data_IF_338398937430
#
_entry.id   IF_338398937430
#
_cell.length_a   1.000
_cell.length_b   1.000
_cell.length_c   1.000
_cell.angle_alpha   90.00
_cell.angle_beta   90.00
_cell.angle_gamma   90.00
#
_symmetry.space_group_name_H-M   'P 1'
#
loop_
_entity.id
_entity.type
_entity.pdbx_description
1 polymer ?
#
# COMPACT_ATOMS: atom_id res chain seq x y z
N UNK A 1 -56.64 -63.86 -5.00
CA UNK A 1 -57.11 -62.88 -5.96
C UNK A 1 -56.57 -62.93 -7.14
N UNK A 2 -56.50 -63.00 -8.37
CA UNK A 2 -55.76 -63.18 -9.79
C UNK A 2 -55.68 -62.14 -9.98
N UNK A 3 -54.49 -61.72 -10.60
CA UNK A 3 -53.76 -60.62 -10.79
C UNK A 3 -54.30 -60.06 -12.31
N UNK A 4 -55.68 -60.60 -12.42
CA UNK A 4 -56.35 -60.57 -13.98
C UNK A 4 -57.11 -59.30 -14.32
N UNK A 5 -57.64 -58.74 -12.92
CA UNK A 5 -58.25 -57.24 -13.05
C UNK A 5 -57.86 -56.08 -12.78
N UNK A 6 -56.11 -55.94 -12.82
CA UNK A 6 -55.81 -54.61 -12.61
C UNK A 6 -56.06 -53.68 -13.35
N UNK A 7 -56.48 -53.70 -14.64
CA UNK A 7 -57.10 -52.20 -15.97
C UNK A 7 -57.93 -51.63 -15.08
N UNK A 8 -58.80 -51.45 -14.20
CA UNK A 8 -59.39 -51.12 -13.92
C UNK A 8 -59.60 -49.85 -12.05
N UNK A 9 -58.12 -50.28 -11.65
CA UNK A 9 -58.02 -49.92 -10.26
C UNK A 9 -57.10 -48.56 -10.55
N UNK A 10 -57.92 -47.76 -9.06
CA UNK A 10 -57.12 -46.61 -8.93
C UNK A 10 -55.88 -46.52 -8.73
N UNK A 11 -54.66 -45.25 -8.81
CA UNK A 11 -53.52 -45.71 -8.35
C UNK A 11 -53.20 -45.73 -6.62
N UNK A 12 -54.02 -45.35 -6.01
CA UNK A 12 -54.01 -45.75 -4.85
C UNK A 12 -54.32 -47.25 -4.59
N UNK A 13 -55.34 -47.49 -4.77
CA UNK A 13 -55.89 -49.01 -4.73
C UNK A 13 -54.27 -49.71 -5.24
N UNK A 14 -53.89 -49.73 -6.26
CA UNK A 14 -52.78 -50.42 -6.79
C UNK A 14 -51.67 -50.31 -6.09
N UNK A 15 -51.40 -49.28 -5.40
CA UNK A 15 -50.23 -49.25 -3.75
C UNK A 15 -50.41 -49.56 -3.04
N UNK A 16 -52.02 -49.70 -2.55
CA UNK A 16 -51.94 -50.23 -0.98
C UNK A 16 -52.67 -52.28 -1.46
N UNK A 17 -52.68 -52.82 -3.01
CA UNK A 17 -52.69 -53.80 -3.06
C UNK A 17 -51.35 -54.40 -2.88
N UNK A 18 -50.55 -53.51 -3.54
CA UNK A 18 -48.96 -54.18 -3.67
C UNK A 18 -48.51 -54.34 -2.44
N UNK A 19 -48.96 -53.46 -1.12
CA UNK A 19 -48.08 -53.31 -0.08
C UNK A 19 -48.62 -53.99 0.92
N UNK A 20 -50.05 -54.58 0.65
CA UNK A 20 -50.66 -55.39 1.51
C UNK A 20 -50.07 -57.13 1.09
N UNK A 21 -49.45 -56.90 -0.32
CA UNK A 21 -49.25 -58.44 -0.72
C UNK A 21 -47.29 -58.60 -0.48
N UNK A 22 -46.78 -57.35 -0.24
CA UNK A 22 -45.52 -57.44 0.52
C UNK A 22 -45.79 -57.58 1.37
N UNK A 23 -46.49 -57.18 2.21
CA UNK A 23 -46.22 -57.19 3.99
C UNK A 23 -46.80 -58.67 4.17
N UNK A 24 -47.67 -59.48 3.51
CA UNK A 24 -47.89 -61.02 3.62
C UNK A 24 -47.06 -61.60 3.27
N UNK A 25 -46.15 -61.41 1.90
CA UNK A 25 -44.65 -62.01 1.49
C UNK A 25 -44.17 -61.55 2.98
N UNK A 26 -43.58 -60.80 3.62
CA UNK A 26 -42.85 -60.21 4.46
C UNK A 26 -42.91 -61.15 5.62
N UNK A 27 -44.24 -61.12 6.04
CA UNK A 27 -44.78 -62.17 7.66
C UNK A 27 -44.82 -63.71 7.16
N UNK A 28 -45.18 -64.19 5.70
CA UNK A 28 -44.84 -65.87 5.49
C UNK A 28 -43.11 -65.86 5.70
N UNK A 29 -42.19 -64.94 5.11
CA UNK A 29 -40.79 -65.22 5.10
C UNK A 29 -40.36 -65.34 6.71
N UNK A 30 -41.04 -64.82 7.57
CA UNK A 30 -40.57 -64.72 8.71
C UNK A 30 -40.96 -65.79 9.70
N UNK A 31 -42.22 -66.10 9.39
CA UNK A 31 -42.97 -67.34 10.12
C UNK A 31 -42.15 -68.83 9.39
N UNK A 32 -41.66 -68.86 8.45
CA UNK A 32 -40.19 -69.65 7.53
C UNK A 32 -39.40 -69.84 8.16
N UNK A 33 -38.99 -69.00 8.95
CA UNK A 33 -37.61 -69.34 9.99
C UNK A 33 -36.52 -68.24 9.01
N UNK A 34 -36.91 -67.59 7.83
CA UNK A 34 -35.56 -66.90 7.34
C UNK A 34 -35.01 -66.03 8.14
N UNK A 35 -33.53 -65.24 8.30
CA UNK A 35 -32.80 -64.59 8.58
C UNK A 35 -32.98 -63.43 8.10
N UNK A 36 -33.06 -62.29 8.66
CA UNK A 36 -32.99 -60.74 7.74
C UNK A 36 -32.13 -60.88 6.37
N UNK A 37 -31.02 -61.46 6.51
CA UNK A 37 -30.24 -61.29 5.37
C UNK A 37 -30.57 -61.64 4.34
N UNK A 38 -30.93 -63.26 4.45
CA UNK A 38 -31.47 -64.11 3.36
C UNK A 38 -32.47 -63.37 2.71
N UNK A 39 -33.56 -62.85 3.78
CA UNK A 39 -34.67 -62.04 3.00
C UNK A 39 -34.00 -60.65 2.14
N UNK A 40 -33.05 -59.78 2.15
CA UNK A 40 -32.78 -58.90 1.72
C UNK A 40 -32.11 -59.69 0.37
N UNK A 41 -31.66 -60.52 0.54
CA UNK A 41 -30.71 -60.97 -0.69
C UNK A 41 -31.98 -61.67 -1.61
N UNK A 42 -33.33 -62.19 -1.20
CA UNK A 42 -34.67 -62.32 -2.08
C UNK A 42 -34.72 -61.01 -2.71
N UNK A 43 -35.09 -60.25 -1.89
CA UNK A 43 -35.66 -59.05 -2.60
C UNK A 43 -34.58 -57.99 -3.25
N UNK A 44 -33.73 -58.05 -3.48
CA UNK A 44 -32.76 -57.63 -4.17
C UNK A 44 -32.91 -57.18 -5.50
N UNK A 45 -33.32 -57.93 -6.66
CA UNK A 45 -34.05 -57.29 -7.67
C UNK A 45 -35.12 -56.54 -7.60
N UNK A 46 -36.22 -56.81 -6.43
CA UNK A 46 -37.22 -55.86 -6.23
C UNK A 46 -36.48 -54.34 -5.66
N UNK A 47 -35.63 -54.39 -4.48
CA UNK A 47 -35.37 -53.04 -4.46
C UNK A 47 -34.17 -52.70 -5.60
N UNK A 48 -33.52 -53.14 -5.76
CA UNK A 48 -32.64 -52.81 -7.58
C UNK A 48 -33.38 -51.99 -8.57
N UNK A 49 -34.27 -52.81 -8.42
CA UNK A 49 -35.54 -52.29 -9.31
C UNK A 49 -36.21 -50.63 -9.30
N UNK A 50 -36.46 -50.75 -7.44
CA UNK A 50 -36.81 -49.28 -7.22
C UNK A 50 -35.91 -48.45 -6.82
N UNK A 51 -34.41 -48.67 -6.68
CA UNK A 51 -33.66 -47.81 -6.51
C UNK A 51 -33.25 -47.21 -7.56
N UNK A 52 -33.11 -48.40 -8.94
CA UNK A 52 -32.82 -47.35 -10.43
C UNK A 52 -33.70 -46.71 -10.93
N UNK A 53 -34.88 -46.71 -10.44
CA UNK A 53 -35.99 -45.58 -10.67
C UNK A 53 -36.01 -44.39 -10.29
N UNK A 54 -36.05 -44.59 -8.51
CA UNK A 54 -35.36 -43.40 -8.06
C UNK A 54 -33.72 -42.98 -8.15
N UNK A 55 -33.11 -43.14 -8.70
CA UNK A 55 -31.92 -42.52 -8.99
C UNK A 55 -32.10 -41.99 -10.20
N UNK A 56 -33.05 -42.62 -11.46
CA UNK A 56 -33.28 -42.01 -12.63
C UNK A 56 -34.11 -40.61 -12.34
N UNK A 57 -35.16 -40.64 -11.29
CA UNK A 57 -35.78 -39.09 -10.75
C UNK A 57 -34.81 -38.44 -10.24
N UNK A 58 -34.15 -38.61 -9.85
CA UNK A 58 -33.30 -37.76 -8.82
C UNK A 58 -32.42 -37.13 -9.84
N UNK A 59 -31.50 -38.28 -10.71
CA UNK A 59 -30.78 -37.56 -11.34
C UNK A 59 -31.24 -36.56 -12.35
N UNK A 60 -32.77 -36.51 -13.12
CA UNK A 60 -33.38 -35.85 -13.74
C UNK A 60 -33.54 -34.47 -13.29
N UNK A 61 -33.81 -34.39 -11.78
CA UNK A 61 -33.97 -33.48 -10.99
C UNK A 61 -32.94 -32.12 -10.90
N UNK A 62 -31.53 -33.09 -10.85
CA UNK A 62 -30.58 -32.54 -10.45
C UNK A 62 -30.23 -32.54 -11.66
N UNK A 63 -30.36 -32.73 -13.18
CA UNK A 63 -29.48 -32.52 -14.44
C UNK A 63 -30.83 -31.07 -14.67
N UNK A 64 -32.19 -30.68 -14.22
CA UNK A 64 -33.00 -29.54 -14.44
C UNK A 64 -32.43 -28.41 -13.46
N UNK A 65 -31.63 -29.01 -12.24
CA UNK A 65 -31.51 -28.31 -11.13
C UNK A 65 -29.62 -27.18 -12.18
N UNK A 66 -28.91 -28.14 -12.33
CA UNK A 66 -27.76 -27.90 -12.89
C UNK A 66 -28.10 -26.95 -14.44
N UNK A 67 -29.08 -27.65 -14.97
CA UNK A 67 -29.32 -26.31 -16.73
C UNK A 67 -30.00 -25.23 -16.37
N UNK A 68 -30.64 -25.12 -15.09
CA UNK A 68 -31.11 -23.52 -14.22
C UNK A 68 -29.93 -22.55 -14.28
N UNK A 69 -28.74 -23.41 -13.50
CA UNK A 69 -27.63 -22.71 -12.71
C UNK A 69 -27.39 -22.09 -13.91
N UNK A 70 -26.59 -22.85 -14.56
CA UNK A 70 -26.02 -22.69 -16.32
C UNK A 70 -26.89 -21.41 -16.86
N UNK A 71 -27.74 -21.63 -17.23
CA UNK A 71 -28.56 -20.75 -18.20
C UNK A 71 -28.80 -19.30 -17.36
N UNK A 72 -28.83 -19.36 -15.76
CA UNK A 72 -28.12 -18.32 -14.86
C UNK A 72 -27.22 -17.50 -15.11
N UNK A 73 -25.96 -18.87 -14.68
CA UNK A 73 -24.66 -18.25 -15.42
C UNK A 73 -24.37 -17.40 -16.19
N UNK A 74 -24.93 -17.79 -17.73
CA UNK A 74 -24.64 -17.07 -19.37
C UNK A 74 -25.85 -16.01 -19.00
N UNK A 75 -26.71 -15.70 -18.52
CA UNK A 75 -27.28 -14.52 -18.54
C UNK A 75 -26.59 -13.70 -17.18
N UNK A 76 -25.99 -14.18 -16.53
CA UNK A 76 -25.05 -12.92 -15.72
C UNK A 76 -24.24 -12.29 -16.25
N UNK A 77 -23.48 -13.19 -17.07
CA UNK A 77 -22.29 -12.82 -18.00
C UNK A 77 -22.75 -11.83 -19.30
N UNK A 78 -24.02 -11.41 -19.73
CA UNK A 78 -24.24 -10.32 -20.31
C UNK A 78 -24.24 -9.22 -19.96
N UNK A 79 -23.59 -7.94 -20.76
CA UNK A 79 -23.52 -6.75 -20.52
C UNK A 79 -25.07 -5.85 -20.53
N UNK A 80 -25.97 -6.27 -20.27
CA UNK A 80 -27.62 -5.95 -20.17
C UNK A 80 -27.43 -6.32 -18.56
N UNK A 81 -27.28 -7.32 -18.40
CA UNK A 81 -27.82 -7.75 -16.61
C UNK A 81 -26.86 -7.02 -15.63
N UNK A 82 -25.39 -7.09 -16.17
CA UNK A 82 -24.28 -6.66 -15.58
C UNK A 82 -24.80 -5.13 -15.47
N UNK A 83 -25.06 -4.16 -16.57
CA UNK A 83 -26.09 -2.58 -16.78
C UNK A 83 -26.78 -2.79 -15.94
N UNK A 84 -27.92 -2.97 -15.66
CA UNK A 84 -29.03 -3.06 -14.71
C UNK A 84 -28.91 -3.55 -13.30
N UNK A 85 -27.83 -4.69 -13.22
CA UNK A 85 -27.45 -5.47 -11.55
C UNK A 85 -26.56 -4.32 -11.21
N UNK A 86 -25.51 -3.17 -11.82
CA UNK A 86 -25.23 -2.26 -11.29
C UNK A 86 -25.90 -1.06 -11.20
N UNK A 87 -26.60 -0.74 -12.39
CA UNK A 87 -27.86 0.28 -11.89
C UNK A 87 -29.04 0.10 -10.08
N UNK A 88 -29.22 -1.38 -10.22
CA UNK A 88 -29.74 -1.40 -9.05
C UNK A 88 -28.86 -1.43 -7.92
N UNK A 89 -28.00 -1.71 -8.02
CA UNK A 89 -26.79 -1.50 -6.52
C UNK A 89 -27.16 -0.28 -6.49
N UNK A 90 -26.44 0.23 -7.46
CA UNK A 90 -26.80 2.13 -7.12
C UNK A 90 -27.61 2.59 -6.42
N UNK A 91 -29.00 2.14 -7.08
CA UNK A 91 -30.34 2.73 -6.29
C UNK A 91 -30.28 2.27 -5.12
N UNK A 92 -29.73 1.29 -4.83
CA UNK A 92 -30.12 0.59 -2.88
C UNK A 92 -28.75 1.36 -2.28
N UNK A 93 -27.52 1.83 -2.98
CA UNK A 93 -26.48 2.09 -2.18
C UNK A 93 -27.55 4.02 -1.49
N UNK A 94 -27.45 4.31 -2.74
CA UNK A 94 -27.96 5.96 -2.29
C UNK A 94 -29.16 5.49 -1.82
N UNK A 95 -29.81 4.55 -1.63
CA UNK A 95 -31.06 4.70 -0.79
C UNK A 95 -31.13 4.07 0.82
N UNK A 96 -29.65 3.46 0.78
CA UNK A 96 -28.82 3.14 2.37
C UNK A 96 -28.55 4.44 2.51
N UNK A 97 -27.75 5.28 2.26
CA UNK A 97 -27.27 6.36 2.73
C UNK A 97 -27.93 7.52 4.04
N UNK A 98 -28.91 7.35 3.81
CA UNK A 98 -30.00 8.12 5.49
C UNK A 98 -29.44 7.12 6.62
N UNK A 99 -29.56 5.63 6.19
CA UNK A 99 -29.09 4.90 7.33
C UNK A 99 -28.04 4.77 7.44
N UNK A 100 -26.99 4.30 6.62
CA UNK A 100 -25.19 4.51 6.74
C UNK A 100 -25.28 5.65 5.77
N UNK A 101 -24.12 6.69 6.25
CA UNK A 101 -23.36 7.71 5.19
C UNK A 101 -21.89 7.14 5.26
N UNK A 102 -21.61 6.38 4.19
CA UNK A 102 -20.54 5.99 3.95
C UNK A 102 -19.73 7.46 2.68
N UNK A 103 -20.28 8.18 2.66
CA UNK A 103 -19.18 9.21 1.84
C UNK A 103 -18.30 10.17 2.36
N UNK A 104 -18.10 9.85 3.65
CA UNK A 104 -16.68 9.91 4.35
C UNK A 104 -15.73 9.20 3.81
N UNK A 105 -16.24 8.00 3.40
CA UNK A 105 -14.98 6.68 3.36
C UNK A 105 -14.39 7.09 1.83
N UNK A 106 -15.39 7.30 0.76
CA UNK A 106 -15.17 8.05 -0.97
C UNK A 106 -14.49 9.67 -0.64
N UNK A 107 -14.71 10.36 -0.22
CA UNK A 107 -13.70 11.38 0.02
C UNK A 107 -12.40 11.41 0.57
N UNK A 108 -12.57 10.10 1.71
CA UNK A 108 -11.06 10.39 2.57
C UNK A 108 -10.15 9.58 1.67
N UNK A 109 -8.68 10.08 1.99
CA UNK A 109 -7.13 9.45 1.11
C UNK A 109 -6.90 7.80 2.05
N UNK A 110 -7.66 7.72 3.18
CA UNK A 110 -7.59 6.31 3.67
C UNK A 110 -8.86 5.91 4.11
N UNK A 111 -9.21 4.60 3.73
CA UNK A 111 -10.86 3.81 4.43
C UNK A 111 -10.32 3.26 5.85
N UNK A 112 -9.00 3.44 6.88
CA UNK A 112 -9.47 3.20 7.93
C UNK A 112 -8.04 4.71 8.51
N UNK A 113 -8.81 5.60 9.09
CA UNK A 113 -7.88 6.07 10.03
C UNK A 113 -7.25 5.28 11.05
N UNK A 114 -5.52 5.63 10.86
CA UNK A 114 -5.12 5.19 12.29
C UNK A 114 -5.40 5.84 13.33
N UNK A 115 -5.67 5.84 14.66
CA UNK A 115 -5.77 6.89 15.25
C UNK A 115 -4.70 7.52 15.59
N UNK A 116 -5.23 9.06 15.05
CA UNK A 116 -4.00 9.92 15.65
C UNK A 116 -3.46 9.77 17.07
N UNK A 117 -1.96 9.58 17.44
CA UNK A 117 -1.87 9.64 18.83
C UNK A 117 -1.89 10.67 19.78
N UNK A 118 -2.77 10.68 20.66
CA UNK A 118 -2.91 12.13 21.51
C UNK A 118 -1.30 12.51 21.36
N UNK A 119 -1.79 13.53 21.10
CA UNK A 119 -0.76 14.86 20.97
C UNK A 119 0.10 15.10 19.51
N UNK A 120 -0.32 14.98 18.58
CA UNK A 120 0.14 15.39 17.20
C UNK A 120 0.12 17.03 17.65
N UNK A 121 -0.52 17.44 18.34
CA UNK A 121 -0.11 19.15 18.50
C UNK A 121 0.85 19.33 20.10
N UNK A 122 1.42 18.37 20.24
CA UNK A 122 2.26 18.24 21.45
C UNK A 122 3.74 18.70 20.88
N UNK A 123 4.74 19.92 20.96
CA UNK A 123 5.77 20.16 20.61
C UNK A 123 6.56 19.35 21.60
N UNK A 124 7.36 19.20 21.49
CA UNK A 124 8.68 18.01 21.70
C UNK A 124 8.58 18.64 23.97
N UNK A 125 8.39 17.69 24.17
CA UNK A 125 8.16 17.55 26.15
C UNK A 125 9.57 17.04 26.07
N UNK A 126 10.15 17.95 27.49
CA UNK A 126 11.06 17.71 28.14
C UNK A 126 11.37 16.26 28.57
N UNK A 127 10.55 15.39 28.52
CA UNK A 127 10.59 13.70 28.88
C UNK A 127 11.39 13.14 27.31
N UNK A 128 10.75 13.97 26.63
CA UNK A 128 11.54 12.92 25.34
C UNK A 128 12.58 13.69 24.75
N UNK A 129 13.39 14.69 25.78
CA UNK A 129 14.48 14.54 25.01
C UNK A 129 15.70 14.09 26.10
N UNK A 130 15.20 12.71 26.84
CA UNK A 130 15.85 11.65 27.44
C UNK A 130 16.56 10.39 26.35
N UNK A 131 15.87 10.48 24.89
CA UNK A 131 16.40 9.87 24.05
C UNK A 131 17.61 10.44 23.44
N UNK A 132 17.94 11.97 23.44
CA UNK A 132 19.05 12.39 22.62
C UNK A 132 20.51 12.14 23.28
N UNK A 133 20.21 12.38 24.89
CA UNK A 133 21.65 12.36 25.59
C UNK A 133 22.25 11.51 25.36
N UNK A 134 22.08 10.20 24.95
CA UNK A 134 23.42 9.71 25.04
C UNK A 134 23.77 9.50 23.81
N UNK A 135 23.08 10.05 22.44
CA UNK A 135 23.26 10.42 21.09
C UNK A 135 24.03 11.61 20.76
N UNK A 136 25.78 11.00 20.49
CA UNK A 136 26.83 11.89 20.95
C UNK A 136 27.54 12.04 19.17
N UNK A 137 27.15 11.26 18.25
CA UNK A 137 27.87 10.86 16.83
C UNK A 137 26.46 9.96 16.54
N UNK A 138 26.64 9.91 15.04
CA UNK A 138 25.93 9.29 14.06
C UNK A 138 26.53 8.17 13.29
N UNK A 139 25.95 7.09 13.71
CA UNK A 139 26.09 5.64 12.99
C UNK A 139 26.53 5.61 11.89
N UNK A 140 27.39 4.77 10.95
CA UNK A 140 27.53 4.54 10.01
C UNK A 140 27.41 3.16 9.67
N UNK A 141 26.42 2.74 8.83
CA UNK A 141 25.75 1.30 8.41
C UNK A 141 26.21 0.92 7.08
N UNK A 142 26.47 0.05 6.81
CA UNK A 142 26.61 -0.80 5.93
C UNK A 142 26.05 -2.28 5.47
N UNK A 143 24.93 -2.79 4.55
CA UNK A 143 24.55 -4.27 4.08
C UNK A 143 23.42 -3.97 5.82
N UNK A 144 22.34 -3.56 5.89
CA UNK A 144 21.84 -3.38 7.10
C UNK A 144 20.59 -3.66 6.55
N UNK A 145 19.72 -3.91 7.94
CA UNK A 145 18.24 -4.38 7.68
C UNK A 145 17.36 -3.71 8.16
N UNK A 146 15.97 -3.72 8.16
CA UNK A 146 15.01 -2.82 8.58
C UNK A 146 14.93 -2.63 9.95
N UNK A 147 15.36 -3.86 10.53
CA UNK A 147 15.29 -4.20 12.15
C UNK A 147 16.39 -3.05 12.53
N UNK A 148 17.54 -3.27 11.84
CA UNK A 148 19.13 -2.43 12.76
C UNK A 148 18.28 -1.18 12.80
N UNK A 149 18.14 -0.79 11.25
CA UNK A 149 17.68 0.73 11.19
C UNK A 149 16.86 1.30 12.21
N UNK A 150 15.62 0.40 12.08
CA UNK A 150 14.59 0.78 12.85
C UNK A 150 14.30 0.62 14.28
N UNK A 151 14.59 -0.33 14.82
CA UNK A 151 15.13 -0.98 15.89
C UNK A 151 15.79 -0.22 16.96
N UNK A 152 17.13 -0.41 16.49
CA UNK A 152 18.26 0.01 17.02
C UNK A 152 18.80 1.68 16.97
N UNK A 153 18.13 2.59 16.01
CA UNK A 153 18.40 3.67 15.74
C UNK A 153 17.41 4.57 16.11
N UNK A 154 16.35 4.34 14.86
CA UNK A 154 14.77 5.48 14.54
C UNK A 154 14.37 5.19 15.94
N UNK A 155 14.08 4.30 16.38
CA UNK A 155 13.08 4.30 17.56
C UNK A 155 13.83 4.65 19.07
N UNK A 156 15.09 5.10 18.93
CA UNK A 156 16.31 5.57 19.90
C UNK A 156 15.83 6.78 20.00
N UNK A 157 15.62 8.03 18.79
CA UNK A 157 15.76 9.24 18.49
C UNK A 157 17.23 9.35 17.28
N UNK A 158 18.00 8.27 17.19
CA UNK A 158 19.24 8.18 16.71
C UNK A 158 19.08 8.16 15.34
N UNK A 159 19.73 9.31 14.65
CA UNK A 159 20.30 9.23 13.21
C UNK A 159 20.99 7.90 12.63
N UNK A 160 20.87 7.61 11.63
CA UNK A 160 21.90 7.07 10.96
C UNK A 160 22.12 6.89 9.38
N UNK A 161 23.38 6.91 9.62
CA UNK A 161 23.75 7.18 7.66
C UNK A 161 23.86 5.69 7.18
N UNK A 162 23.10 5.20 6.38
CA UNK A 162 23.58 4.16 5.49
C UNK A 162 24.45 4.71 4.27
N UNK A 163 25.76 3.68 4.38
CA UNK A 163 27.07 4.07 3.14
C UNK A 163 26.45 3.50 1.98
N UNK A 164 25.90 2.55 1.65
CA UNK A 164 25.35 1.63 0.68
C UNK A 164 24.08 1.42 -0.12
N UNK A 165 23.63 2.54 0.25
CA UNK A 165 22.20 2.84 -0.11
C UNK A 165 21.84 3.42 -1.29
N UNK A 166 22.86 2.75 -2.37
CA UNK A 166 23.38 3.72 -3.63
C UNK A 166 22.61 2.02 -4.41
N UNK A 167 22.98 0.89 -4.40
CA UNK A 167 22.83 0.54 -4.71
C UNK A 167 22.29 0.02 -5.97
N UNK A 168 20.78 0.50 -5.51
CA UNK A 168 19.22 0.34 -6.64
C UNK A 168 19.34 1.87 -7.62
N UNK A 169 20.47 2.63 -7.41
CA UNK A 169 20.21 3.58 -8.06
C UNK A 169 20.99 3.45 -9.38
N UNK A 170 19.50 3.94 -10.28
CA UNK A 170 20.15 3.92 -11.50
C UNK A 170 21.45 4.29 -12.42
N UNK A 171 23.04 3.49 -12.79
CA UNK A 171 24.12 3.49 -12.22
C UNK A 171 24.22 4.96 -14.05
N UNK A 172 23.60 5.93 -13.37
CA UNK A 172 23.58 6.95 -14.35
C UNK A 172 25.02 7.68 -14.11
N UNK A 173 26.37 7.41 -14.66
CA UNK A 173 27.32 8.15 -14.56
C UNK A 173 27.21 9.36 -14.66
N UNK A 174 26.27 10.02 -14.89
CA UNK A 174 25.91 11.81 -14.72
C UNK A 174 24.58 11.97 -14.40
N UNK A 175 24.43 12.78 -13.63
CA UNK A 175 22.68 13.04 -13.13
C UNK A 175 22.24 14.32 -14.39
N UNK A 176 22.07 13.85 -15.52
CA UNK A 176 21.32 14.41 -16.01
C UNK A 176 20.15 15.16 -15.86
N UNK A 177 19.81 15.68 -14.67
CA UNK A 177 18.40 16.80 -14.35
C UNK A 177 17.57 17.43 -15.27
N UNK A 178 18.60 17.81 -16.39
CA UNK A 178 17.60 18.74 -17.18
C UNK A 178 16.83 18.19 -18.16
N UNK A 179 17.70 16.70 -18.92
CA UNK A 179 16.86 15.77 -19.50
C UNK A 179 15.78 15.25 -18.29
N UNK A 180 15.63 14.50 -17.83
CA UNK A 180 14.82 14.23 -16.41
C UNK A 180 13.33 15.00 -17.07
N UNK A 181 13.98 16.79 -16.50
CA UNK A 181 12.77 17.38 -16.61
C UNK A 181 11.96 18.32 -17.94
N UNK A 182 12.86 17.97 -18.71
CA UNK A 182 12.73 18.02 -20.05
C UNK A 182 11.91 17.45 -20.89
N UNK A 183 12.05 15.44 -20.69
CA UNK A 183 11.21 14.65 -21.24
C UNK A 183 9.98 14.22 -20.51
N UNK A 184 9.77 15.04 -19.38
CA UNK A 184 7.99 14.79 -18.80
C UNK A 184 7.72 16.04 -18.93
N UNK A 185 6.45 16.31 -19.62
CA UNK A 185 5.70 17.49 -19.39
C UNK A 185 5.32 17.54 -18.50
N UNK A 186 4.68 16.39 -17.56
CA UNK A 186 3.64 16.69 -16.17
C UNK A 186 5.44 17.25 -15.08
N UNK A 187 6.51 17.32 -15.35
CA UNK A 187 7.41 17.92 -14.55
C UNK A 187 7.75 19.02 -15.08
N UNK A 188 7.93 19.47 -16.19
CA UNK A 188 7.75 20.70 -17.14
C UNK A 188 7.30 21.92 -16.30
N UNK A 189 5.80 21.67 -16.60
CA UNK A 189 4.42 22.26 -15.80
C UNK A 189 4.12 22.20 -14.04
N UNK A 190 4.79 21.83 -13.41
CA UNK A 190 4.81 21.35 -12.04
C UNK A 190 5.69 23.13 -11.87
N UNK A 191 5.05 23.03 -10.50
CA UNK A 191 5.19 24.23 -9.83
C UNK A 191 5.86 23.99 -8.00
N UNK A 192 7.43 24.61 -8.08
CA UNK A 192 7.18 24.11 -6.28
C UNK A 192 6.71 24.61 -5.54
N UNK A 193 6.57 24.44 -4.49
CA UNK A 193 5.49 25.11 -3.38
C UNK A 193 6.46 26.19 -2.71
N UNK A 194 7.48 25.80 -2.55
CA UNK A 194 9.10 26.28 -1.35
C UNK A 194 10.16 26.37 -2.43
N UNK A 195 10.86 27.54 -2.82
CA UNK A 195 12.40 27.73 -3.44
C UNK A 195 13.05 28.08 -3.06
N UNK A 196 14.39 28.28 -2.32
CA UNK A 196 15.80 28.78 -1.82
C UNK A 196 16.69 28.87 -2.76
N UNK A 197 16.45 29.98 -3.16
CA UNK A 197 18.28 30.20 -3.81
C UNK A 197 19.03 31.44 -3.37
N UNK A 198 19.97 31.72 -4.41
CA UNK A 198 21.10 32.97 -4.34
C UNK A 198 20.93 33.73 -6.07
N UNK A 199 20.16 32.86 -6.88
CA UNK A 199 19.68 34.03 -7.81
C UNK A 199 18.31 34.65 -8.12
N UNK A 200 18.74 35.97 -8.59
CA UNK A 200 17.83 36.43 -8.53
C UNK A 200 15.73 36.41 -9.13
N UNK A 201 15.14 35.65 -9.11
CA UNK A 201 14.37 35.10 -9.19
C UNK A 201 13.66 36.07 -9.58
N UNK A 202 12.10 36.33 -11.11
CA UNK A 202 11.91 37.62 -11.60
C UNK A 202 10.28 36.97 -10.47
N UNK A 203 9.49 36.74 -11.70
CA UNK A 203 8.17 36.88 -11.25
C UNK A 203 7.78 34.83 -10.29
N UNK A 204 7.40 35.38 -9.11
CA UNK A 204 6.59 33.92 -8.38
C UNK A 204 4.98 33.32 -8.75
N UNK A 205 4.40 32.24 -8.76
CA UNK A 205 5.42 30.98 -9.37
C UNK A 205 5.90 30.66 -10.34
N UNK A 206 6.93 30.61 -10.27
CA UNK A 206 7.88 29.88 -11.35
C UNK A 206 7.68 27.84 -11.39
N UNK A 207 7.60 27.52 -12.72
CA UNK A 207 7.61 26.09 -12.48
C UNK A 207 9.18 25.83 -12.53
N UNK A 208 9.27 24.22 -13.23
CA UNK A 208 10.65 23.88 -12.90
C UNK A 208 11.23 24.13 -14.41
N UNK A 209 10.59 24.07 -15.63
CA UNK A 209 10.93 24.09 -16.69
C UNK A 209 11.80 25.69 -16.89
N UNK A 210 11.03 26.68 -15.99
CA UNK A 210 12.15 27.90 -15.94
C UNK A 210 13.23 27.94 -14.75
N UNK A 211 13.18 27.32 -13.77
CA UNK A 211 14.24 27.05 -13.35
C UNK A 211 15.34 26.80 -13.38
N UNK A 212 15.11 25.25 -14.21
CA UNK A 212 15.88 24.59 -15.15
C UNK A 212 16.91 25.56 -16.30
N UNK A 213 15.85 26.35 -16.95
CA UNK A 213 16.18 27.44 -17.98
C UNK A 213 17.27 28.25 -17.34
N UNK A 214 17.40 28.62 -16.04
CA UNK A 214 17.68 29.66 -15.47
C UNK A 214 19.11 29.13 -14.96
N UNK A 215 19.08 27.79 -14.69
CA UNK A 215 20.27 27.50 -14.16
C UNK A 215 21.51 26.84 -14.93
N UNK A 216 20.83 26.42 -16.61
CA UNK A 216 21.41 25.88 -17.59
C UNK A 216 21.69 27.46 -18.09
N UNK A 217 21.50 28.23 -19.06
CA UNK A 217 21.35 29.37 -19.94
C UNK A 217 22.18 30.75 -19.16
N UNK A 218 22.47 30.32 -17.93
CA UNK A 218 23.26 31.52 -17.39
C UNK A 218 24.29 30.99 -17.10
N UNK A 219 25.29 31.53 -17.43
CA UNK A 219 26.81 31.16 -16.99
C UNK A 219 27.24 31.77 -15.41
N UNK A 220 26.42 32.02 -14.69
CA UNK A 220 26.81 31.54 -13.09
C UNK A 220 27.63 31.30 -12.66
N UNK A 221 28.82 31.79 -12.31
CA UNK A 221 29.68 30.74 -11.52
C UNK A 221 29.61 30.02 -10.54
N UNK A 222 28.80 30.38 -9.86
CA UNK A 222 28.25 30.02 -8.21
C UNK A 222 27.17 30.08 -7.85
N UNK A 223 26.27 29.15 -7.71
CA UNK A 223 24.95 29.08 -7.70
C UNK A 223 24.17 27.72 -6.62
N UNK A 224 23.03 28.05 -5.97
CA UNK A 224 22.32 27.28 -5.17
C UNK A 224 21.03 27.55 -6.09
N UNK A 225 20.33 25.93 -6.11
CA UNK A 225 18.44 25.97 -6.01
C UNK A 225 18.33 24.95 -4.99
N UNK A 226 17.40 25.18 -4.55
CA UNK A 226 16.56 24.03 -3.47
C UNK A 226 15.36 24.63 -3.49
N UNK A 227 14.72 23.35 -3.99
CA UNK A 227 12.83 23.50 -4.34
C UNK A 227 12.30 22.56 -3.43
N UNK A 228 11.02 22.32 -3.31
CA UNK A 228 10.16 21.43 -2.40
C UNK A 228 9.11 20.88 -3.55
N UNK A 229 9.07 20.10 -4.07
CA UNK A 229 7.91 19.61 -4.76
C UNK A 229 6.67 19.29 -4.39
N UNK A 230 5.57 19.80 -4.04
CA UNK A 230 4.41 19.34 -3.85
C UNK A 230 3.23 18.35 -4.68
N UNK A 231 3.25 18.80 -5.96
CA UNK A 231 2.88 17.69 -6.50
C UNK A 231 3.18 16.33 -6.71
N UNK A 232 2.06 15.72 -5.95
CA UNK A 232 2.59 14.12 -6.12
C UNK A 232 3.17 13.37 -7.49
N UNK A 233 2.31 13.91 -8.50
CA UNK A 233 3.60 13.78 -9.65
C UNK A 233 4.72 14.13 -9.76
N UNK A 234 5.14 15.01 -9.81
CA UNK A 234 6.33 15.65 -9.77
C UNK A 234 7.47 14.84 -8.59
N UNK A 235 6.90 14.61 -7.57
CA UNK A 235 7.02 13.76 -6.03
C UNK A 235 7.65 12.72 -6.68
N UNK A 236 6.37 12.05 -7.20
CA UNK A 236 6.65 10.48 -8.31
C UNK A 236 7.73 10.49 -9.12
N UNK A 237 7.88 11.30 -10.26
CA UNK A 237 8.65 11.23 -11.44
C UNK A 237 10.43 11.25 -10.29
N UNK A 238 10.41 12.52 -9.74
CA UNK A 238 11.48 12.22 -8.67
C UNK A 238 12.21 10.90 -8.05
N UNK A 239 11.24 9.61 -8.00
CA UNK A 239 11.80 8.71 -7.74
C UNK A 239 12.73 8.04 -7.85
N UNK A 240 12.63 8.33 -9.24
CA UNK A 240 14.26 7.53 -9.94
C UNK A 240 15.26 8.40 -9.57
N UNK A 241 15.14 9.03 -9.17
CA UNK A 241 17.10 9.67 -8.76
C UNK A 241 17.28 9.27 -7.41
N UNK A 242 16.46 8.92 -6.35
CA UNK A 242 16.50 8.26 -5.06
C UNK A 242 15.43 7.17 -4.87
N UNK A 243 15.69 6.29 -5.60
CA UNK A 243 14.45 4.98 -5.30
C UNK A 243 14.43 4.75 -3.89
N UNK A 244 13.34 3.64 -3.11
CA UNK A 244 13.45 3.23 -1.90
C UNK A 244 14.49 2.32 -1.21
N UNK A 245 15.61 3.25 -0.66
CA UNK A 245 16.34 2.22 -0.02
C UNK A 245 16.08 1.08 0.41
N UNK A 246 17.41 -0.09 0.14
CA UNK A 246 17.10 -1.50 0.66
C UNK A 246 16.62 -1.91 2.08
N UNK A 247 17.11 -0.98 2.87
CA UNK A 247 16.66 -1.36 4.27
C UNK A 247 15.36 -0.67 4.81
N UNK A 248 14.67 0.25 3.43
CA UNK A 248 13.02 0.77 4.18
C UNK A 248 11.86 -0.57 4.04
N UNK A 249 10.99 -0.52 4.96
CA UNK A 249 10.50 -1.73 4.90
C UNK A 249 8.85 -0.96 3.89
N UNK A 250 8.87 -1.93 2.87
CA UNK A 250 7.60 -1.51 1.63
C UNK A 250 6.18 -1.05 2.90
N UNK A 251 5.89 -1.49 4.25
CA UNK A 251 5.37 -0.91 4.48
C UNK A 251 5.41 0.73 5.25
N UNK A 252 5.97 1.15 5.02
CA UNK A 252 6.51 2.88 5.33
C UNK A 252 5.77 2.69 3.86
N UNK A 253 5.06 4.30 4.15
CA UNK A 253 4.14 5.36 3.44
C UNK A 253 5.21 5.59 2.50
N UNK A 254 4.74 5.90 0.96
CA UNK A 254 5.61 7.09 0.13
C UNK A 254 5.88 8.12 0.44
N UNK A 255 7.19 9.23 0.27
CA UNK A 255 7.00 10.05 0.25
C UNK A 255 5.94 11.12 0.17
N UNK A 256 5.77 12.51 0.74
CA UNK A 256 4.46 13.00 0.34
C UNK A 256 5.30 14.11 -0.33
N UNK A 257 6.45 14.53 0.21
CA UNK A 257 7.45 15.70 -0.21
C UNK A 257 8.83 15.11 -0.76
N UNK A 258 8.96 15.92 -1.67
CA UNK A 258 10.91 16.02 -1.50
C UNK A 258 11.15 16.71 -1.86
N UNK A 259 12.73 17.22 -1.25
CA UNK A 259 13.27 18.72 -1.72
C UNK A 259 14.67 17.95 -2.58
N UNK A 260 14.68 18.88 -3.73
CA UNK A 260 16.03 19.04 -4.54
C UNK A 260 17.03 19.99 -4.15
N UNK A 261 17.67 19.38 -3.77
CA UNK A 261 18.94 20.19 -3.13
C UNK A 261 20.22 20.70 -4.66
N UNK A 262 20.10 21.71 -4.97
CA UNK A 262 21.33 21.35 -6.26
C UNK A 262 22.22 22.80 -6.09
N UNK A 263 23.77 22.57 -6.03
CA UNK A 263 24.37 23.68 -6.00
C UNK A 263 25.38 23.43 -7.14
N UNK A 264 26.42 24.42 -7.50
CA UNK A 264 27.40 24.53 -8.64
C UNK A 264 28.67 25.42 -8.05
N UNK A 265 29.33 24.93 -8.00
CA UNK A 265 31.22 25.77 -7.28
C UNK A 265 29.89 27.38 -6.06
N UNK A 266 29.53 26.69 -5.36
CA UNK A 266 29.06 27.57 -4.15
C UNK A 266 29.30 27.76 -3.05
N UNK A 267 30.34 28.06 -2.99
CA UNK A 267 31.34 28.53 -1.66
C UNK A 267 30.53 29.39 -0.19
N UNK A 268 30.53 28.38 0.63
CA UNK A 268 29.98 29.51 1.78
C UNK A 268 29.92 28.94 3.18
N UNK A 269 29.60 29.98 4.54
CA UNK A 269 30.21 29.58 5.24
C UNK A 269 28.77 29.37 6.41
N UNK A 270 27.42 29.79 5.46
CA UNK A 270 26.89 29.60 6.55
C UNK A 270 25.46 28.54 6.41
N UNK A 271 25.36 27.90 7.13
CA UNK A 271 24.35 26.75 6.82
C UNK A 271 23.04 26.96 6.66
N UNK A 272 22.09 26.45 5.84
CA UNK A 272 21.01 26.89 5.03
C UNK A 272 19.74 25.75 5.98
N UNK A 273 19.15 26.65 6.30
CA UNK A 273 17.77 26.14 7.20
C UNK A 273 16.75 25.57 6.49
N UNK A 274 15.76 24.16 6.33
CA UNK A 274 15.19 23.97 5.70
C UNK A 274 14.28 23.28 6.66
N UNK A 275 12.14 23.90 6.10
CA UNK A 275 11.76 23.80 6.89
C UNK A 275 10.95 22.25 6.52
N UNK A 276 11.44 21.66 7.34
CA UNK A 276 11.11 20.22 6.94
C UNK A 276 10.02 20.03 7.85
N UNK A 277 8.98 18.80 7.41
CA UNK A 277 7.70 18.45 8.17
C UNK A 277 8.09 17.44 9.30
N UNK A 278 7.01 17.18 10.51
CA UNK A 278 7.58 16.77 11.11
C UNK A 278 7.36 14.75 10.91
N UNK A 279 8.61 13.74 11.05
CA UNK A 279 8.15 12.64 10.43
C UNK A 279 9.50 11.78 10.01
N UNK A 280 9.57 11.34 9.14
CA UNK A 280 10.31 10.03 8.44
C UNK A 280 11.56 11.41 7.33
N UNK A 281 12.56 11.52 7.99
CA UNK A 281 13.60 12.21 6.68
C UNK A 281 14.09 11.52 6.11
N UNK A 282 14.86 11.59 4.87
CA UNK A 282 15.71 10.34 4.68
C UNK A 282 16.29 11.40 2.98
N UNK A 283 17.75 11.68 3.20
CA UNK A 283 18.36 12.51 2.26
C UNK A 283 19.58 11.22 1.53
N UNK A 284 19.35 11.54 0.48
CA UNK A 284 20.27 10.71 -0.02
C UNK A 284 21.35 12.07 -0.87
N UNK A 285 22.59 11.56 -0.77
CA UNK A 285 23.51 12.23 -1.30
C UNK A 285 23.85 11.93 -2.84
N UNK A 286 23.46 12.74 -3.87
CA UNK A 286 23.24 12.06 -4.91
C UNK A 286 24.45 11.92 -6.22
N UNK A 287 25.39 13.60 -5.93
CA UNK A 287 26.86 13.78 -6.43
C UNK A 287 27.43 14.65 -5.16
N UNK A 288 29.08 14.44 -5.19
CA UNK A 288 29.25 15.44 -4.32
C UNK A 288 29.16 15.18 -3.11
N UNK A 289 29.24 15.94 -1.63
CA UNK A 289 28.99 15.93 -0.46
C UNK A 289 28.39 17.29 0.06
N UNK A 290 28.31 17.09 1.23
CA UNK A 290 27.03 17.92 2.11
C UNK A 290 27.54 17.78 3.76
N UNK A 291 27.67 19.00 4.40
CA UNK A 291 27.61 18.96 5.83
C UNK A 291 26.61 19.13 6.00
N UNK A 292 26.35 17.82 7.17
CA UNK A 292 25.00 17.87 7.85
C UNK A 292 25.14 18.79 9.36
N UNK A 293 24.21 19.35 9.46
CA UNK A 293 24.10 19.83 11.47
C UNK A 293 22.88 19.81 11.52
N UNK A 294 22.51 18.81 12.64
CA UNK A 294 21.08 18.21 13.21
C UNK A 294 21.26 18.91 14.73
N UNK A 295 20.14 20.15 15.00
CA UNK A 295 20.19 21.01 16.01
C UNK A 295 19.23 20.23 16.80
N UNK A 296 19.16 20.03 18.73
CA UNK A 296 17.84 19.76 18.94
C UNK A 296 17.32 20.49 18.58
N UNK A 297 16.05 20.41 18.97
CA UNK A 297 14.82 21.12 18.78
C UNK A 297 14.26 21.83 20.55
N UNK A 298 14.01 22.85 20.48
CA UNK A 298 13.62 23.56 21.82
C UNK A 298 12.33 21.94 22.35
N UNK A 299 12.27 21.94 24.11
CA UNK A 299 13.08 22.19 24.61
C UNK A 299 14.55 21.56 24.66
N UNK A 300 15.01 20.81 24.07
CA UNK A 300 15.98 19.44 24.32
C UNK A 300 17.24 20.79 24.04
N UNK A 301 17.70 21.66 23.91
CA UNK A 301 18.76 22.25 23.28
C UNK A 301 19.91 22.43 24.54
N UNK A 302 19.76 22.15 25.84
CA UNK A 302 20.50 21.83 26.70
C UNK A 302 21.51 20.71 26.73
N UNK A 303 19.71 19.46 26.99
CA UNK A 303 20.48 17.79 26.97
C UNK A 303 21.32 17.16 26.49
N UNK A 304 20.56 17.59 25.10
CA UNK A 304 21.71 17.53 23.78
C UNK A 304 22.23 17.42 22.74
N UNK A 305 23.52 17.05 22.05
CA UNK A 305 24.24 17.53 21.65
C UNK A 305 23.99 17.72 20.32
N UNK A 306 24.32 18.75 19.59
CA UNK A 306 24.42 19.13 18.03
C UNK A 306 25.67 17.82 17.56
N UNK A 307 24.66 17.61 16.52
CA UNK A 307 25.30 16.28 15.79
C UNK A 307 25.71 17.47 14.05
N UNK A 308 27.13 16.96 13.98
CA UNK A 308 27.86 17.55 13.05
C UNK A 308 28.54 16.39 12.06
N UNK A 309 28.29 16.38 10.96
CA UNK A 309 29.23 15.27 9.75
C UNK A 309 28.92 15.32 8.96
N UNK A 310 29.57 14.93 7.51
CA UNK A 310 29.98 14.77 6.59
C UNK A 310 28.89 13.62 5.73
N UNK A 311 28.16 14.18 4.59
CA UNK A 311 27.63 12.63 3.43
C UNK A 311 27.91 13.30 2.66
N UNK A 312 28.46 12.10 1.74
CA UNK A 312 29.42 11.50 1.03
C UNK A 312 28.52 11.67 -0.29
N UNK A 313 29.10 11.37 -1.33
CA UNK A 313 28.60 10.68 -2.46
C UNK A 313 27.89 9.05 -2.09
N UNK A 314 26.70 8.53 -2.62
CA UNK A 314 26.09 6.99 -2.31
C UNK A 314 26.01 7.03 -0.57
N UNK A 315 25.92 8.00 -0.18
CA UNK A 315 25.64 7.62 1.37
C UNK A 315 23.85 8.21 1.54
N UNK A 316 23.09 7.64 2.13
CA UNK A 316 22.13 8.20 2.67
C UNK A 316 21.94 8.42 4.33
N UNK A 317 21.64 9.53 4.53
CA UNK A 317 20.40 9.99 5.73
C UNK A 317 19.59 9.34 6.33
N UNK A 318 19.00 8.97 7.45
CA UNK A 318 17.99 8.70 7.41
C UNK A 318 17.52 9.08 9.24
N UNK A 319 16.78 9.95 9.29
CA UNK A 319 16.24 10.49 10.54
C UNK A 319 14.87 10.45 10.56
N UNK A 320 14.57 10.49 12.10
CA UNK A 320 13.83 10.87 12.95
C UNK A 320 13.28 12.37 13.02
N UNK A 321 13.03 13.72 12.51
CA UNK A 321 13.23 14.67 12.87
C UNK A 321 11.93 14.93 13.46
N UNK A 322 11.64 14.84 14.68
CA UNK A 322 10.75 15.29 15.87
C UNK A 322 11.42 15.73 16.83
N UNK A 323 12.54 15.11 17.15
CA UNK A 323 13.30 16.02 17.90
C UNK A 323 14.66 16.73 17.57
N UNK A 324 15.07 16.98 15.79
CA UNK A 324 16.27 17.74 15.22
C UNK A 324 15.70 18.47 14.23
N UNK A 325 16.34 19.45 14.79
CA UNK A 325 16.05 20.55 13.23
C UNK A 325 17.20 20.39 12.46
N UNK A 326 17.36 20.72 10.93
CA UNK A 326 18.00 19.80 9.75
C UNK A 326 18.67 21.18 9.27
N UNK A 327 19.72 21.03 8.72
CA UNK A 327 20.62 22.35 8.81
C UNK A 327 21.35 21.63 7.71
N UNK A 328 21.83 22.48 6.80
CA UNK A 328 23.22 21.95 6.00
C UNK A 328 23.84 23.03 5.09
N UNK A 329 25.02 22.32 4.57
CA UNK A 329 25.87 22.92 3.84
C UNK A 329 26.69 22.25 2.74
N UNK A 330 26.15 22.98 1.59
CA UNK A 330 26.94 22.59 -0.11
C UNK A 330 28.30 22.18 0.12
N UNK A 331 28.56 21.49 -0.47
CA UNK A 331 30.52 21.23 -0.52
C UNK A 331 30.49 21.79 -1.91
N UNK A 332 32.19 22.00 -2.02
CA UNK A 332 32.69 22.90 -3.09
C UNK A 332 32.43 22.39 -4.30
N UNK A 333 31.83 22.30 -5.36
CA UNK A 333 31.95 22.00 -6.70
C UNK A 333 30.62 21.93 -7.10
N UNK A 334 30.38 20.53 -7.96
CA UNK A 334 28.75 20.62 -8.26
C UNK A 334 28.24 19.22 -6.59
N UNK A 335 27.17 19.54 -6.57
CA UNK A 335 26.31 19.13 -5.21
C UNK A 335 25.22 18.64 -5.76
N UNK A 336 24.68 17.57 -5.37
CA UNK A 336 22.95 16.79 -5.79
C UNK A 336 23.00 16.36 -4.77
N UNK A 337 21.86 16.35 -4.06
CA UNK A 337 21.09 15.86 -2.91
C UNK A 337 19.65 16.00 -3.19
N UNK A 338 19.19 14.97 -2.26
CA UNK A 338 17.82 14.43 -2.60
C UNK A 338 17.36 14.26 -0.82
N UNK A 339 16.72 15.10 -0.50
CA UNK A 339 15.55 14.67 0.89
C UNK A 339 13.94 14.27 0.56
N UNK A 340 13.64 13.47 1.12
CA UNK A 340 12.49 12.57 0.89
C UNK A 340 11.76 12.63 2.57
N UNK A 341 10.75 13.53 2.62
CA UNK A 341 9.59 13.65 3.66
C UNK A 341 8.30 12.62 3.94
N UNK A 342 8.28 11.58 4.81
CA UNK A 342 7.31 10.60 4.82
C UNK A 342 6.71 11.02 6.08
N UNK A 343 5.34 11.70 5.92
CA UNK A 343 4.15 11.33 7.13
C UNK A 343 4.83 10.29 8.03
N UNK A 344 5.37 9.93 9.56
CA UNK A 344 5.57 8.93 10.22
C UNK A 344 5.65 9.60 11.39
N UNK A 345 4.74 8.19 12.10
CA UNK A 345 4.42 8.72 13.21
C UNK A 345 4.81 7.42 14.37
N UNK A 346 6.09 8.01 15.30
CA UNK A 346 6.83 6.77 16.17
C UNK A 346 5.50 6.38 16.93
N UNK A 347 4.63 5.27 16.70
CA UNK A 347 3.32 5.01 17.44
C UNK A 347 3.85 3.67 17.79
#
# INVERSE_FOLDING_TARGET
MSLKNGAKMSQREKFDLINSEVRSFYEYCKEAGMSDEEMDLICRPLTNAVRKSTIKRWTRVVLVLIMGMAIGYTVSQTDTFKWHASAVARIVLIKLLPVWDWTPLYHNKCMIARPEPPNVDGGVSTTDCIACEAVKSIARLSDTSYNEVFNHHLLRGAPAIVVDAHYDWSSRAELNLTGLISDDDRLRDSVPCRILTNIRIGRQPMDLEEIVSRITNTDIPSWFVHFQNCDIRAVKSFRVLAPRPYFLSPHIPPSHFNWLLLSKNYDTHRYKYLELDVGLVIMSQLKGKTFVQLRPRAPCEDDCYTLNFELSEGETLVLANSLWEFEYLPGKGENVAMITETDWNES
#
